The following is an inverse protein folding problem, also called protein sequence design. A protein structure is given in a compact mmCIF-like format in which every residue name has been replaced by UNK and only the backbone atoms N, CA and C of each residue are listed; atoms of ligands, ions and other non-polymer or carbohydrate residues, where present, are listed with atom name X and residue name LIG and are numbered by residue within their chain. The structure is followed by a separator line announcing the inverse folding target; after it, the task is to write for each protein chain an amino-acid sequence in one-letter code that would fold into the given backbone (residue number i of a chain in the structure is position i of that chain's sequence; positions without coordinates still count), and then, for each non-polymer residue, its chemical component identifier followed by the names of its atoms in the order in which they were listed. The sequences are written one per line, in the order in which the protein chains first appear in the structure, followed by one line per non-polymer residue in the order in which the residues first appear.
data_IF_200216176605
#
_entry.id   IF_200216176605
#
_cell.length_a   1.000
_cell.length_b   1.000
_cell.length_c   1.000
_cell.angle_alpha   90.00
_cell.angle_beta   90.00
_cell.angle_gamma   90.00
#
_symmetry.space_group_name_H-M   'P 1'
#
loop_
_entity.id
_entity.type
_entity.pdbx_description
1 polymer ?
#
# COMPACT_ATOMS: atom_id res chain seq x y z
N UNK A 1 -2.53 -20.07 22.58
CA UNK A 1 -1.57 -20.68 21.11
C UNK A 1 -1.62 -19.75 19.99
N UNK A 2 -2.45 -18.46 19.53
CA UNK A 2 -2.91 -17.34 19.43
C UNK A 2 -1.76 -16.65 19.89
N UNK A 3 -1.54 -16.11 21.31
CA UNK A 3 -1.21 -14.94 21.95
C UNK A 3 0.60 -15.64 22.04
N UNK A 4 0.80 -17.46 21.91
CA UNK A 4 2.22 -17.04 21.54
C UNK A 4 2.91 -16.76 19.73
N UNK A 5 1.67 -16.76 19.06
CA UNK A 5 2.61 -16.66 18.08
C UNK A 5 2.38 -14.89 17.78
N UNK A 6 1.37 -14.06 18.09
CA UNK A 6 1.48 -12.68 18.59
C UNK A 6 2.80 -12.59 19.42
N UNK A 7 3.47 -13.53 20.28
CA UNK A 7 4.29 -13.12 20.94
C UNK A 7 5.80 -13.18 19.95
N UNK A 8 5.71 -14.14 19.34
CA UNK A 8 7.25 -14.53 18.39
C UNK A 8 7.69 -14.11 18.26
N UNK A 9 6.92 -12.66 17.30
CA UNK A 9 7.11 -11.01 16.79
C UNK A 9 8.46 -10.11 18.15
N UNK A 10 7.48 -10.67 19.18
CA UNK A 10 7.49 -9.93 20.54
C UNK A 10 6.90 -9.83 20.70
N UNK A 11 6.35 -9.68 22.25
CA UNK A 11 5.04 -9.63 22.92
C UNK A 11 4.22 -8.17 22.49
N UNK A 12 2.49 -8.62 21.88
CA UNK A 12 2.02 -7.79 21.23
C UNK A 12 2.75 -6.90 19.76
N UNK A 13 3.56 -7.57 19.24
CA UNK A 13 3.90 -7.02 17.25
C UNK A 13 2.98 -7.45 16.54
N UNK A 14 2.50 -6.87 15.62
CA UNK A 14 1.57 -7.27 14.49
C UNK A 14 2.55 -7.96 13.50
N UNK A 15 1.17 -9.25 13.54
CA UNK A 15 1.70 -10.42 11.87
C UNK A 15 1.58 -9.39 10.74
N UNK A 16 2.81 -9.41 9.69
CA UNK A 16 2.62 -9.22 8.32
C UNK A 16 2.41 -9.96 7.49
N UNK A 17 1.46 -8.95 6.39
CA UNK A 17 0.98 -9.79 4.87
C UNK A 17 2.22 -9.11 4.04
N UNK A 18 3.10 -9.64 3.21
CA UNK A 18 3.94 -8.65 2.53
C UNK A 18 3.07 -9.17 1.02
N UNK A 19 2.89 -8.10 0.36
CA UNK A 19 2.67 -8.31 -0.98
C UNK A 19 3.10 -7.43 -2.76
N UNK A 20 4.11 -7.89 -3.14
CA UNK A 20 4.22 -7.57 -4.18
C UNK A 20 3.22 -7.23 -5.42
N UNK A 21 2.64 -5.83 -5.41
CA UNK A 21 1.29 -5.97 -6.04
C UNK A 21 1.29 -5.70 -7.86
N UNK A 22 3.00 -5.31 -8.07
CA UNK A 22 3.03 -5.59 -9.84
C UNK A 22 2.86 -6.62 -9.97
N UNK A 23 3.73 -8.01 -8.94
CA UNK A 23 3.64 -9.23 -9.17
C UNK A 23 2.21 -10.14 -9.05
N UNK A 24 1.39 -9.71 -7.76
CA UNK A 24 0.42 -10.08 -7.01
C UNK A 24 -1.05 -9.62 -7.88
N UNK A 25 -0.90 -8.56 -8.60
CA UNK A 25 -1.89 -7.76 -9.32
C UNK A 25 -1.68 -7.01 -10.55
N UNK A 26 -0.80 -7.92 -11.63
CA UNK A 26 -0.55 -6.98 -12.98
C UNK A 26 -1.35 -6.27 -13.14
N UNK A 27 -2.84 -6.48 -13.50
CA UNK A 27 -4.24 -5.70 -13.99
C UNK A 27 -4.20 -4.19 -13.58
N UNK A 28 -4.01 -4.28 -12.14
CA UNK A 28 -4.58 -3.15 -11.49
C UNK A 28 -3.63 -2.69 -11.04
N UNK A 29 -2.01 -3.02 -11.49
CA UNK A 29 -0.35 -2.27 -11.43
C UNK A 29 -0.94 -1.55 -12.37
N UNK A 30 -1.29 -2.01 -13.87
CA UNK A 30 -1.26 -1.63 -14.94
C UNK A 30 -2.47 -0.51 -14.86
N UNK A 31 -3.41 -0.10 -14.39
CA UNK A 31 -4.60 0.44 -14.34
C UNK A 31 -4.45 1.64 -13.17
N UNK A 32 -3.53 1.44 -12.38
CA UNK A 32 -3.08 2.55 -11.03
C UNK A 32 -1.92 3.20 -11.90
N UNK A 33 -1.07 2.94 -12.97
CA UNK A 33 -0.71 3.65 -14.11
C UNK A 33 -1.46 4.60 -14.95
N UNK A 34 -2.20 4.50 -15.10
CA UNK A 34 -3.39 5.01 -15.97
C UNK A 34 -4.16 6.15 -15.25
N UNK A 35 -4.30 7.29 -15.32
CA UNK A 35 -4.75 8.15 -15.06
C UNK A 35 -6.34 8.44 -15.36
N UNK A 36 -7.24 8.28 -13.95
CA UNK A 36 -8.82 8.28 -14.24
C UNK A 36 -9.22 9.13 -15.61
N UNK A 37 -9.81 8.74 -16.66
CA UNK A 37 -9.78 9.54 -17.71
C UNK A 37 -11.42 11.22 -17.48
N UNK A 38 -11.86 11.22 -16.25
CA UNK A 38 -12.95 11.73 -15.67
C UNK A 38 -11.94 12.73 -14.54
N UNK A 39 -10.81 12.33 -13.88
CA UNK A 39 -10.72 12.96 -12.62
C UNK A 39 -9.83 13.15 -12.69
N UNK A 40 -9.05 12.55 -13.71
CA UNK A 40 -7.02 12.64 -13.52
C UNK A 40 -6.59 11.78 -12.38
N UNK A 41 -7.47 11.03 -11.72
CA UNK A 41 -7.21 10.70 -10.36
C UNK A 41 -6.26 9.29 -10.96
N UNK A 42 -5.09 8.75 -10.03
CA UNK A 42 -4.66 7.59 -9.78
C UNK A 42 -5.25 6.66 -9.16
N UNK A 43 -5.92 5.55 -9.15
CA UNK A 43 -6.57 4.53 -8.15
C UNK A 43 -6.05 3.23 -8.25
N UNK A 44 -5.17 2.98 -6.85
CA UNK A 44 -5.14 0.66 -7.05
C UNK A 44 -5.96 0.45 -6.63
N UNK A 45 -6.75 -0.72 -6.84
CA UNK A 45 -7.67 -1.22 -6.30
C UNK A 45 -7.38 -2.80 -5.97
N UNK A 46 -7.02 -3.12 -5.23
CA UNK A 46 -6.54 -4.69 -4.23
C UNK A 46 -7.52 -5.14 -3.66
N UNK A 47 -8.15 -6.42 -4.75
CA UNK A 47 -8.70 -7.39 -4.23
C UNK A 47 -8.16 -8.33 -3.34
N UNK A 48 -7.34 -7.64 -1.80
CA UNK A 48 -6.96 -8.13 -1.14
C UNK A 48 -7.96 -8.62 -0.04
N UNK A 49 -8.84 -9.89 -0.32
CA UNK A 49 -9.83 -10.42 1.12
C UNK A 49 -9.21 -11.38 1.85
N UNK A 50 -10.02 -11.68 2.79
CA UNK A 50 -8.89 -12.52 4.24
C UNK A 50 -8.44 -13.77 3.78
N UNK A 51 -8.93 -14.63 2.34
CA UNK A 51 -8.25 -15.57 1.82
C UNK A 51 -6.71 -15.40 1.35
N UNK A 52 -6.07 -14.38 0.74
CA UNK A 52 -4.89 -14.18 0.79
C UNK A 52 -3.74 -13.95 1.91
N UNK A 53 -4.67 -14.19 3.25
CA UNK A 53 -3.96 -14.33 4.57
C UNK A 53 -3.37 -15.71 4.79
N UNK A 54 -2.28 -16.10 5.49
CA UNK A 54 -2.09 -17.34 6.25
C UNK A 54 -3.06 -18.42 6.62
N UNK A 55 -3.38 -19.54 6.40
CA UNK A 55 -4.71 -20.77 7.07
C UNK A 55 -4.59 -20.31 8.61
N UNK A 56 -3.63 -19.77 9.02
CA UNK A 56 -3.79 -19.51 10.65
C UNK A 56 -4.44 -18.29 11.20
N UNK A 57 -4.60 -17.51 10.39
CA UNK A 57 -5.08 -15.66 10.09
C UNK A 57 -6.58 -16.39 9.57
N UNK A 58 -6.95 -17.08 8.81
CA UNK A 58 -8.15 -17.40 8.67
C UNK A 58 -9.28 -17.82 9.06
N UNK A 59 -8.42 -19.12 9.87
CA UNK A 59 -9.03 -20.19 11.48
C UNK A 59 -9.34 -19.13 12.52
N UNK A 60 -8.38 -17.74 12.69
CA UNK A 60 -8.66 -17.40 14.46
C UNK A 60 -9.29 -16.07 14.14
N UNK A 61 -9.83 -15.94 13.26
CA UNK A 61 -9.97 -14.19 12.63
C UNK A 61 -8.86 -13.43 12.57
N UNK A 62 -9.05 -12.49 12.00
CA UNK A 62 -7.74 -11.50 11.75
C UNK A 62 -8.25 -9.75 11.61
N UNK A 63 -8.07 -9.26 12.32
CA UNK A 63 -7.73 -7.59 12.32
C UNK A 63 -6.75 -6.50 11.75
N UNK A 64 -6.57 -6.38 11.04
CA UNK A 64 -5.48 -5.52 10.24
C UNK A 64 -5.38 -3.83 11.02
N UNK A 65 -4.58 -4.01 11.16
CA UNK A 65 -4.39 -2.61 12.39
C UNK A 65 -3.16 -1.72 11.76
N UNK A 66 -2.33 -2.06 10.46
CA UNK A 66 -1.94 -0.37 9.49
C UNK A 66 -2.06 -1.44 8.12
N UNK A 67 -1.94 -0.20 7.06
CA UNK A 67 -1.40 -0.74 6.02
C UNK A 67 -0.56 0.10 5.62
N UNK A 68 0.86 -0.22 4.96
CA UNK A 68 1.61 0.82 4.72
C UNK A 68 2.35 -0.27 3.12
N UNK A 69 1.56 1.18 2.25
CA UNK A 69 2.11 0.99 1.04
C UNK A 69 4.12 1.66 1.28
N UNK A 70 4.78 1.33 -0.03
CA UNK A 70 6.15 1.32 -0.83
C UNK A 70 6.14 1.30 -2.19
N UNK A 71 6.27 2.55 -2.56
CA UNK A 71 6.75 2.93 -3.68
C UNK A 71 8.26 2.90 -4.02
N UNK A 72 8.81 1.52 -5.24
CA UNK A 72 10.29 1.82 -4.96
C UNK A 72 10.62 2.45 -6.46
N UNK A 73 11.48 3.77 -6.25
CA UNK A 73 11.87 4.41 -7.35
C UNK A 73 12.65 3.95 -8.65
N UNK A 74 12.91 4.14 -9.61
CA UNK A 74 14.69 4.09 -10.05
C UNK A 74 15.55 4.58 -9.06
N UNK A 75 16.80 3.78 -9.48
CA UNK A 75 17.55 4.38 -8.50
C UNK A 75 18.49 6.02 -9.03
N UNK A 76 18.73 6.73 -7.75
CA UNK A 76 19.15 8.19 -7.94
C UNK A 76 17.71 9.01 -8.33
N UNK A 77 16.68 8.65 -7.92
CA UNK A 77 15.80 9.28 -8.57
C UNK A 77 14.99 9.76 -6.85
N UNK A 78 15.21 11.35 -6.83
CA UNK A 78 14.65 12.21 -5.86
C UNK A 78 13.57 12.46 -5.90
N UNK A 79 12.73 12.25 -5.02
CA UNK A 79 11.25 12.45 -5.20
C UNK A 79 10.41 13.82 -3.90
N UNK A 80 10.09 14.80 -4.06
CA UNK A 80 9.38 14.97 -3.19
C UNK A 80 7.97 14.55 -2.24
N UNK A 81 7.81 14.76 -0.98
CA UNK A 81 6.86 13.64 -0.60
C UNK A 81 5.09 14.68 -1.05
N UNK A 82 4.45 13.75 -1.30
CA UNK A 82 3.39 13.61 -1.76
C UNK A 82 2.10 12.93 -1.24
N UNK A 83 1.17 13.40 -1.46
CA UNK A 83 -0.21 13.03 -0.59
C UNK A 83 -0.57 11.79 -1.28
N UNK A 84 -1.50 10.77 -0.09
CA UNK A 84 -2.44 9.49 -1.15
C UNK A 84 -3.54 9.46 -0.51
N UNK A 85 -4.22 9.20 -0.16
CA UNK A 85 -5.73 8.67 0.57
C UNK A 85 -6.61 6.83 0.75
N UNK A 86 -6.31 6.24 1.71
CA UNK A 86 -6.86 4.84 1.61
C UNK A 86 -8.40 5.23 1.88
N UNK A 87 -9.44 4.66 1.18
CA UNK A 87 -10.79 4.75 1.15
C UNK A 87 -11.40 4.44 2.57
N UNK A 88 -10.32 3.53 3.61
CA UNK A 88 -10.99 3.01 4.58
C UNK A 88 -10.59 4.51 5.61
N UNK A 89 -9.44 5.65 5.31
CA UNK A 89 -9.10 5.93 6.28
C UNK A 89 -9.54 7.72 5.86
N UNK A 90 -9.78 8.45 6.70
CA UNK A 90 -10.46 10.13 6.76
C UNK A 90 -9.43 10.90 6.49
N UNK A 91 -8.16 10.81 6.83
CA UNK A 91 -7.25 11.62 6.99
C UNK A 91 -6.09 10.94 5.61
N UNK A 92 -6.34 11.69 4.67
CA UNK A 92 -4.54 11.49 3.53
C UNK A 92 -3.04 11.07 4.75
N UNK A 93 -2.59 10.45 3.96
CA UNK A 93 -1.28 9.92 4.34
C UNK A 93 0.18 10.36 3.19
N UNK A 94 1.01 11.02 3.68
CA UNK A 94 1.89 11.46 2.46
C UNK A 94 2.83 10.07 2.09
N UNK A 95 2.97 10.03 1.42
CA UNK A 95 4.59 9.37 0.90
C UNK A 95 5.47 9.81 1.26
N UNK A 96 6.42 9.22 2.13
CA UNK A 96 7.69 10.23 2.45
C UNK A 96 8.91 9.41 1.88
N UNK A 97 10.36 10.02 1.54
CA UNK A 97 11.51 9.05 1.19
C UNK A 97 11.53 8.20 2.70
N UNK A 98 11.73 6.78 2.05
CA UNK A 98 11.97 6.01 3.47
C UNK A 98 13.90 5.00 3.13
N UNK A 99 14.00 4.62 3.87
CA UNK A 99 15.75 3.77 4.06
C UNK A 99 16.74 4.21 2.66
N UNK A 100 16.87 5.66 2.79
CA UNK A 100 18.19 5.56 1.46
C UNK A 100 16.99 5.34 0.38
N UNK A 101 17.96 6.18 -0.44
CA UNK A 101 17.48 6.87 -1.68
C UNK A 101 17.35 5.55 -2.25
N UNK A 102 15.92 5.64 -2.86
CA UNK A 102 15.10 4.69 -3.91
C UNK A 102 14.06 4.34 -3.30
N UNK A 103 12.88 3.83 -2.08
CA UNK A 103 11.83 3.92 -2.23
C UNK A 103 11.10 5.45 -0.96
N UNK A 104 9.62 5.02 -1.02
CA UNK A 104 8.58 6.11 -0.52
C UNK A 104 7.58 5.20 0.19
N UNK A 105 7.46 5.89 1.12
CA UNK A 105 6.45 4.82 2.34
C UNK A 105 5.61 5.78 2.67
N UNK A 106 4.47 5.55 2.45
CA UNK A 106 2.65 6.15 3.16
C UNK A 106 2.11 4.95 3.63
N UNK A 107 2.05 5.36 5.42
CA UNK A 107 1.41 4.04 6.14
C UNK A 107 -0.15 4.84 6.96
N UNK A 108 -1.05 3.53 6.93
CA UNK A 108 -2.34 4.39 7.19
C UNK A 108 -2.86 3.13 8.04
N UNK A 109 -2.56 4.20 9.72
CA UNK A 109 -3.07 3.33 10.56
C UNK A 109 -4.64 2.54 10.59
N UNK A 110 -5.07 1.46 11.56
CA UNK A 110 -6.36 1.02 10.63
C UNK A 110 -7.34 0.20 12.44
N UNK A 111 -8.33 0.80 12.36
CA UNK A 111 -9.23 0.55 13.34
C UNK A 111 -9.48 -1.14 13.35
N UNK A 112 -8.71 -1.87 12.93
CA UNK A 112 -8.98 -3.82 12.54
C UNK A 112 -10.24 -4.26 11.43
N UNK A 113 -9.96 -2.74 10.97
CA UNK A 113 -11.13 -3.30 8.99
C UNK A 113 -10.54 -4.02 8.29
N UNK A 114 -11.12 -5.09 7.47
CA UNK A 114 -10.39 -5.80 6.37
C UNK A 114 -11.63 -5.90 5.12
N UNK A 115 -11.56 -5.13 4.52
CA UNK A 115 -12.47 -4.89 3.35
C UNK A 115 -11.59 -5.72 2.04
N UNK A 116 -12.93 -6.34 0.90
CA UNK A 116 -12.70 -6.91 0.06
C UNK A 116 -12.21 -6.90 -0.84
N UNK A 117 -11.76 -5.22 -0.71
CA UNK A 117 -11.11 -4.61 -1.91
C UNK A 117 -10.22 -3.27 -0.81
N UNK A 118 -9.29 -3.10 -1.10
CA UNK A 118 -8.01 -1.70 -0.75
C UNK A 118 -8.20 -0.54 -1.27
N UNK A 119 -8.32 0.50 -1.48
CA UNK A 119 -8.33 1.65 -3.01
C UNK A 119 -7.30 2.29 -2.27
N UNK A 120 -6.19 2.71 -2.64
CA UNK A 120 -5.27 3.60 -3.02
C UNK A 120 -5.50 5.03 -3.74
N UNK A 121 -5.57 5.70 -3.20
CA UNK A 121 -5.94 7.19 -4.14
C UNK A 121 -4.69 8.37 -4.22
N UNK A 122 -3.99 8.78 -5.25
CA UNK A 122 -3.39 9.43 -5.57
C UNK A 122 -4.33 10.87 -6.04
N UNK A 123 -4.31 11.55 -6.13
CA UNK A 123 -5.22 12.88 -6.75
C UNK A 123 -4.61 13.37 -7.96
N UNK A 124 -5.18 14.02 -8.73
CA UNK A 124 -4.02 14.85 -9.53
C UNK A 124 -4.17 15.91 -9.16
N UNK A 125 -2.74 16.48 -9.54
CA UNK A 125 -2.14 17.50 -9.47
C UNK A 125 -1.04 17.21 -8.06
N UNK A 126 -1.43 16.07 -7.71
CA UNK A 126 -0.42 15.79 -6.26
C UNK A 126 0.64 14.71 -6.86
N UNK A 127 0.71 14.38 -7.67
CA UNK A 127 2.12 13.60 -8.26
C UNK A 127 3.37 14.35 -8.43
N UNK A 128 4.45 14.49 -7.48
CA UNK A 128 5.47 15.24 -7.67
C UNK A 128 5.86 14.96 -9.32
N UNK A 129 5.93 16.22 -10.25
CA UNK A 129 6.84 16.56 -11.30
C UNK A 129 8.12 15.29 -11.68
N UNK A 130 8.53 14.61 -10.78
CA UNK A 130 9.60 13.64 -10.73
C UNK A 130 9.25 12.79 -11.44
N UNK A 131 7.85 12.38 -10.65
CA UNK A 131 7.26 10.37 -11.31
C UNK A 131 5.75 11.28 -12.47
N UNK A 132 6.04 12.01 -13.13
CA UNK A 132 5.02 11.94 -13.86
C UNK A 132 5.83 12.21 -15.76
N UNK A 133 4.59 11.53 -16.13
CA UNK A 133 5.16 11.74 -18.17
C UNK A 133 3.90 12.17 -18.19
N UNK A 134 3.61 13.76 -18.88
CA UNK A 134 2.40 14.08 -19.60
C UNK A 134 1.01 14.49 -18.73
N UNK A 135 1.34 14.06 -17.31
CA UNK A 135 0.85 14.31 -15.87
C UNK A 135 -0.18 13.46 -15.66
N UNK A 136 0.46 12.34 -15.68
CA UNK A 136 0.54 11.01 -14.98
C UNK A 136 1.41 9.83 -14.75
N UNK A 137 1.25 9.16 -13.87
CA UNK A 137 2.35 8.33 -13.32
C UNK A 137 3.30 7.94 -14.25
N UNK A 138 4.27 7.75 -14.14
CA UNK A 138 5.42 7.62 -15.00
C UNK A 138 5.95 6.26 -14.85
N UNK A 139 5.78 5.01 -15.84
CA UNK A 139 6.16 3.99 -15.01
C UNK A 139 7.60 3.52 -15.38
N UNK A 140 8.76 4.70 -15.97
CA UNK A 140 9.79 4.48 -15.97
C UNK A 140 10.46 5.00 -15.40
N UNK A 141 9.75 5.83 -13.75
CA UNK A 141 10.24 6.17 -13.30
C UNK A 141 9.62 5.23 -11.47
N UNK A 142 8.67 4.43 -12.16
CA UNK A 142 8.57 3.48 -10.94
C UNK A 142 9.10 2.13 -10.73
N UNK A 143 9.85 1.59 -10.05
CA UNK A 143 10.23 0.15 -10.24
C UNK A 143 9.43 -0.84 -9.67
N UNK A 144 8.51 -0.18 -8.60
CA UNK A 144 6.95 -1.05 -8.17
C UNK A 144 6.32 -0.58 -7.18
N UNK A 145 5.49 -1.57 -6.61
CA UNK A 145 4.88 -0.98 -5.61
C UNK A 145 4.53 -2.58 -4.42
N UNK A 146 4.87 -2.08 -3.39
CA UNK A 146 4.46 -3.32 -2.45
C UNK A 146 3.41 -2.89 -1.43
N UNK A 147 2.68 -3.41 -1.18
CA UNK A 147 1.66 -3.55 0.46
C UNK A 147 1.82 -4.32 1.36
N UNK A 148 1.92 -3.89 2.33
CA UNK A 148 2.27 -4.31 3.79
C UNK A 148 1.10 -4.35 4.82
N UNK A 149 0.37 -5.29 4.76
CA UNK A 149 -0.83 -5.19 6.29
C UNK A 149 -0.42 -6.03 7.21
N UNK A 150 -0.12 -4.84 8.70
CA UNK A 150 -0.06 -5.08 9.55
C UNK A 150 -1.63 -5.90 10.38
N UNK A 151 -1.07 -7.02 11.11
CA UNK A 151 -2.70 -7.71 11.64
C UNK A 151 -2.68 -8.30 12.46
N UNK A 152 -3.44 -8.55 13.68
CA UNK A 152 -3.63 -9.18 14.84
C UNK A 152 -4.12 -10.39 14.38
N UNK A 153 -4.36 -11.61 15.57
CA UNK A 153 -4.85 -12.76 15.47
C UNK A 153 -6.23 -12.59 16.41
N UNK A 154 -7.54 -12.82 16.50
CA UNK A 154 -8.46 -13.04 17.51
C UNK A 154 -8.14 -14.21 18.90
#
# INVERSE_FOLDING_TARGET
MVDGLNAIQGEGQPLALLVSVHDAFPNEWKRFLEADAQTGDHVLELPIAADHFPYLARRNGLAVTKASFVIMLEPDLEVASFEARLDLVQSPEAFVPAFGDGCMVASFALGGVQPDVWELKIADGEIPEALQSDGALDPEKLAGLALILHYTLD
#
